data_IF_658290778441
#
_entry.id   IF_658290778441
#
_cell.length_a   1.000
_cell.length_b   1.000
_cell.length_c   1.000
_cell.angle_alpha   90.00
_cell.angle_beta   90.00
_cell.angle_gamma   90.00
#
_symmetry.space_group_name_H-M   'P 1'
#
loop_
_entity.id
_entity.type
_entity.pdbx_description
1 polymer ?
#
# COMPACT_ATOMS: atom_id res chain seq x y z
N UNK A 1 3.38 18.08 18.07
CA UNK A 1 2.05 16.93 17.67
C UNK A 1 2.95 15.94 17.36
N UNK A 2 2.49 15.05 17.07
CA UNK A 2 2.90 13.68 16.16
C UNK A 2 2.46 14.29 14.84
N UNK A 3 3.45 13.12 13.92
CA UNK A 3 3.37 14.29 12.50
C UNK A 3 2.36 13.42 11.97
N UNK A 4 1.70 11.95 12.09
CA UNK A 4 0.61 11.21 11.52
C UNK A 4 -0.35 11.00 11.91
N UNK A 5 -1.54 10.65 11.70
CA UNK A 5 -2.39 9.73 12.21
C UNK A 5 -3.01 8.95 10.86
N UNK A 6 -2.92 7.52 10.99
CA UNK A 6 -3.02 6.38 10.09
C UNK A 6 -4.58 5.76 10.10
N UNK A 7 -5.26 6.32 9.10
CA UNK A 7 -6.42 5.21 9.18
C UNK A 7 -6.55 4.38 8.34
N UNK A 8 -6.68 2.92 9.24
CA UNK A 8 -6.70 1.72 7.90
C UNK A 8 -8.17 1.44 7.19
N UNK A 9 -8.31 1.10 5.92
CA UNK A 9 -9.14 0.95 5.42
C UNK A 9 -9.54 -0.73 6.16
N UNK A 10 -10.96 -0.53 6.57
CA UNK A 10 -11.18 -2.12 7.16
C UNK A 10 -11.30 -2.72 6.14
N UNK A 11 -11.64 -4.28 6.56
CA UNK A 11 -11.78 -5.75 5.30
C UNK A 11 -13.17 -5.32 5.46
N UNK A 12 -14.25 -5.88 4.76
CA UNK A 12 -15.51 -5.75 4.62
C UNK A 12 -15.87 -7.16 5.54
N UNK A 13 -17.17 -7.17 6.46
CA UNK A 13 -17.38 -8.05 7.22
C UNK A 13 -17.10 -8.46 8.25
N UNK A 14 -16.11 -7.46 8.63
CA UNK A 14 -15.63 -7.94 10.17
C UNK A 14 -15.97 -7.37 11.48
N UNK A 15 -15.74 -8.14 12.48
CA UNK A 15 -16.97 -7.46 13.63
C UNK A 15 -15.88 -6.10 14.19
N UNK A 16 -16.67 -5.39 14.86
CA UNK A 16 -16.23 -4.30 15.60
C UNK A 16 -14.93 -4.39 16.32
N UNK A 17 -14.70 -5.47 16.98
CA UNK A 17 -13.60 -5.70 18.17
C UNK A 17 -12.60 -6.57 16.93
N UNK A 18 -12.61 -6.85 16.09
CA UNK A 18 -11.28 -6.92 15.31
C UNK A 18 -10.87 -5.48 14.60
N UNK A 19 -11.50 -4.71 14.11
CA UNK A 19 -11.08 -3.27 13.68
C UNK A 19 -9.53 -2.83 14.16
N UNK A 20 -8.64 -2.78 12.69
CA UNK A 20 -8.02 -2.39 12.77
C UNK A 20 -7.52 -0.59 13.45
N UNK A 21 -7.14 -0.69 14.38
CA UNK A 21 -7.41 0.58 15.81
C UNK A 21 -6.37 1.79 14.39
N UNK A 22 -6.95 3.29 14.30
CA UNK A 22 -5.88 4.34 14.04
C UNK A 22 -4.30 3.78 14.56
N UNK A 23 -3.79 4.85 14.02
CA UNK A 23 -2.22 4.73 14.08
C UNK A 23 -1.76 6.42 14.88
N UNK A 24 -1.34 6.84 15.91
CA UNK A 24 -0.84 7.85 15.94
C UNK A 24 0.72 7.56 15.59
N UNK A 25 1.39 8.50 14.44
CA UNK A 25 2.71 8.19 14.44
C UNK A 25 3.62 9.41 14.71
N UNK A 26 4.44 9.11 14.86
CA UNK A 26 5.76 10.04 15.13
C UNK A 26 6.97 9.89 14.58
N UNK A 27 7.38 10.54 13.23
CA UNK A 27 8.88 9.77 12.49
C UNK A 27 10.02 10.80 13.07
N UNK A 28 11.05 9.62 13.10
CA UNK A 28 12.28 10.33 13.83
C UNK A 28 13.10 9.54 13.31
N UNK A 29 14.34 10.26 13.11
CA UNK A 29 15.44 9.39 12.07
C UNK A 29 16.03 8.78 13.50
N UNK A 30 16.38 7.42 13.33
CA UNK A 30 16.92 6.50 14.43
C UNK A 30 18.17 7.12 15.26
N UNK A 31 19.09 8.11 14.72
CA UNK A 31 20.50 8.16 15.10
C UNK A 31 19.74 9.55 16.48
N UNK A 32 18.53 10.49 15.65
CA UNK A 32 17.75 10.97 16.77
C UNK A 32 17.38 11.28 18.05
N UNK A 33 16.39 9.87 18.09
CA UNK A 33 15.34 9.36 18.93
C UNK A 33 16.76 9.11 19.94
N UNK A 34 17.28 7.81 19.18
CA UNK A 34 18.70 7.47 20.25
C UNK A 34 18.95 8.38 21.45
N UNK A 35 19.44 9.09 20.69
CA UNK A 35 20.10 10.18 21.33
C UNK A 35 19.14 10.79 22.32
N UNK A 36 18.09 11.18 21.88
CA UNK A 36 17.31 12.26 22.93
C UNK A 36 15.88 11.90 23.25
N UNK A 37 16.22 10.04 23.32
CA UNK A 37 15.34 9.62 24.05
C UNK A 37 14.80 10.32 25.33
N UNK A 38 15.76 9.94 26.06
CA UNK A 38 15.32 10.80 27.75
C UNK A 38 14.42 11.71 27.99
N UNK A 39 14.79 13.23 26.65
CA UNK A 39 14.61 14.42 26.81
C UNK A 39 12.54 14.01 25.96
N UNK A 40 12.61 13.39 25.17
CA UNK A 40 11.20 13.19 24.22
C UNK A 40 10.08 11.93 25.09
N UNK A 41 10.95 11.27 26.27
CA UNK A 41 10.09 10.33 26.79
C UNK A 41 9.25 10.91 27.38
N UNK A 42 8.87 12.12 28.01
CA UNK A 42 7.73 12.34 28.42
C UNK A 42 6.89 12.55 27.43
N UNK A 43 6.91 13.64 26.54
CA UNK A 43 6.42 13.72 25.25
C UNK A 43 5.63 12.15 24.43
N UNK A 44 6.54 11.55 24.22
CA UNK A 44 5.96 10.32 23.93
C UNK A 44 4.96 9.36 24.79
N UNK A 45 5.56 9.45 26.46
CA UNK A 45 4.29 8.95 27.20
C UNK A 45 2.89 9.59 27.57
N UNK A 46 2.51 10.58 27.19
CA UNK A 46 1.76 11.80 27.07
C UNK A 46 0.98 11.36 25.65
N UNK A 47 2.03 11.16 24.17
CA UNK A 47 1.07 10.91 23.08
C UNK A 47 0.68 9.46 23.41
N UNK A 48 1.13 8.48 23.88
CA UNK A 48 0.27 6.95 24.17
C UNK A 48 -0.58 7.29 24.75
N UNK A 49 -0.54 7.95 25.78
CA UNK A 49 -1.78 8.23 26.88
C UNK A 49 -2.88 8.85 26.19
N UNK A 50 -3.13 9.53 25.37
CA UNK A 50 -3.77 10.17 24.57
C UNK A 50 -4.37 9.11 23.47
N UNK A 51 -3.14 8.77 22.73
CA UNK A 51 -4.00 7.56 21.74
C UNK A 51 -4.84 6.51 22.32
N UNK A 52 -4.47 6.11 23.54
CA UNK A 52 -5.34 5.37 24.53
C UNK A 52 -6.48 5.74 24.98
N UNK A 53 -6.71 7.16 25.14
CA UNK A 53 -8.40 7.65 25.41
C UNK A 53 -8.75 7.74 24.18
N UNK A 54 -8.38 8.26 22.77
CA UNK A 54 -9.32 7.76 22.07
C UNK A 54 -9.59 6.60 21.47
N UNK A 55 -9.17 5.58 22.12
CA UNK A 55 -9.02 4.19 21.31
C UNK A 55 -8.13 3.72 20.02
N UNK A 56 -7.17 4.84 20.05
CA UNK A 56 -5.76 4.76 18.76
C UNK A 56 -4.71 3.70 19.62
N UNK A 57 -3.78 3.10 18.50
CA UNK A 57 -2.33 3.10 18.63
C UNK A 57 -1.39 4.38 18.30
N UNK A 58 -0.34 3.89 18.75
CA UNK A 58 0.78 5.16 18.98
C UNK A 58 2.30 4.51 18.80
N UNK A 59 3.39 5.00 17.62
CA UNK A 59 4.11 4.51 16.89
C UNK A 59 4.81 5.15 17.29
N UNK A 60 6.61 4.94 17.04
CA UNK A 60 7.61 5.72 16.29
C UNK A 60 7.99 4.76 14.87
N UNK A 61 8.10 5.65 14.05
CA UNK A 61 8.93 5.27 12.98
C UNK A 61 10.03 5.79 12.58
N UNK A 62 10.91 5.05 12.28
CA UNK A 62 11.97 5.32 11.70
C UNK A 62 12.94 5.02 10.59
N UNK A 63 13.73 5.29 10.06
CA UNK A 63 13.98 4.76 8.13
C UNK A 63 14.14 3.31 8.19
N UNK A 64 14.27 2.42 9.23
CA UNK A 64 14.57 1.11 9.14
C UNK A 64 12.58 0.47 8.69
N UNK A 65 12.07 0.99 9.67
CA UNK A 65 10.53 0.74 9.37
C UNK A 65 10.06 1.58 8.20
N UNK A 66 10.31 2.52 7.41
CA UNK A 66 9.76 3.44 6.44
C UNK A 66 10.25 2.82 5.21
N UNK A 67 11.78 2.76 5.22
CA UNK A 67 12.49 2.30 4.00
C UNK A 67 12.79 0.97 3.97
N UNK A 68 12.26 -0.01 2.86
CA UNK A 68 12.15 -1.01 2.22
C UNK A 68 11.86 -1.47 1.00
N UNK A 69 11.31 -3.03 0.45
CA UNK A 69 10.58 -2.97 -0.52
C UNK A 69 9.34 -2.59 -0.58
N UNK A 70 8.01 -2.48 0.22
CA UNK A 70 7.18 -1.41 -0.26
C UNK A 70 7.09 0.05 -0.35
N UNK A 71 8.33 1.21 0.37
CA UNK A 71 8.40 1.93 -0.29
C UNK A 71 8.90 2.21 -1.84
N UNK A 72 9.96 1.18 -2.02
CA UNK A 72 10.86 0.98 -2.81
C UNK A 72 9.48 0.68 -4.54
N UNK A 73 8.39 -0.32 -4.20
CA UNK A 73 7.66 -0.57 -5.16
C UNK A 73 6.61 0.37 -4.95
N UNK A 74 6.24 1.70 -4.52
CA UNK A 74 5.82 2.87 -4.59
C UNK A 74 6.05 3.45 -5.38
N UNK A 75 7.75 3.80 -4.98
CA UNK A 75 8.23 4.63 -6.46
C UNK A 75 8.80 4.40 -7.35
N UNK A 76 8.67 2.87 -7.55
CA UNK A 76 8.49 1.99 -9.05
C UNK A 76 7.47 2.78 -9.59
N UNK A 77 6.39 2.41 -8.70
CA UNK A 77 5.11 2.56 -9.65
C UNK A 77 4.54 4.24 -10.10
N UNK A 78 4.72 4.73 -9.19
CA UNK A 78 4.87 6.58 -9.68
C UNK A 78 5.28 6.77 -10.64
N UNK A 79 6.17 6.23 -11.60
CA UNK A 79 6.25 6.25 -13.00
C UNK A 79 5.11 6.26 -13.77
N UNK A 80 4.65 5.11 -13.65
CA UNK A 80 3.10 4.67 -14.15
C UNK A 80 2.04 5.65 -14.11
N UNK A 81 1.01 6.22 -12.91
CA UNK A 81 0.58 6.83 -12.56
C UNK A 81 0.39 7.56 -13.65
N UNK A 82 0.78 8.15 -14.42
CA UNK A 82 0.33 9.44 -15.74
C UNK A 82 0.56 8.53 -17.09
N UNK A 83 0.64 7.88 -17.17
CA UNK A 83 0.22 6.79 -18.30
C UNK A 83 -1.08 6.92 -18.54
N UNK A 84 -1.33 7.26 -20.13
CA UNK A 84 -2.59 6.72 -20.63
C UNK A 84 -2.90 5.22 -21.77
N UNK A 85 -4.07 4.95 -21.49
CA UNK A 85 -4.28 3.59 -21.73
C UNK A 85 -5.20 3.51 -22.42
N UNK A 86 -5.85 2.67 -23.53
CA UNK A 86 -7.12 2.66 -24.19
C UNK A 86 -8.39 2.30 -23.30
N UNK A 87 -9.18 2.47 -23.20
CA UNK A 87 -10.22 2.36 -21.81
C UNK A 87 -10.69 0.44 -22.22
N UNK A 88 -10.76 0.21 -23.38
CA UNK A 88 -11.17 -1.17 -23.69
C UNK A 88 -10.09 -2.36 -23.19
N UNK A 89 -8.78 -2.16 -23.29
CA UNK A 89 -7.36 -2.78 -22.62
C UNK A 89 -7.98 -2.67 -20.93
N UNK A 90 -8.28 -1.99 -20.27
CA UNK A 90 -8.73 -1.57 -19.11
C UNK A 90 -9.97 -2.31 -18.54
N UNK A 91 -10.78 -2.27 -19.46
CA UNK A 91 -11.82 -3.15 -19.02
C UNK A 91 -11.78 -4.37 -19.22
N UNK A 92 -11.13 -4.73 -19.95
CA UNK A 92 -10.66 -6.42 -20.68
C UNK A 92 -9.99 -6.57 -19.38
N UNK A 93 -9.34 -6.11 -18.29
CA UNK A 93 -8.34 -6.43 -17.37
C UNK A 93 -9.27 -6.69 -15.67
N UNK A 94 -10.00 -5.42 -15.90
CA UNK A 94 -10.81 -5.25 -14.77
C UNK A 94 -12.05 -6.86 -15.10
N UNK A 95 -12.61 -6.70 -16.24
CA UNK A 95 -13.79 -7.96 -16.18
C UNK A 95 -12.91 -9.13 -15.91
N UNK A 96 -12.04 -9.60 -16.13
CA UNK A 96 -11.01 -10.77 -16.17
C UNK A 96 -10.61 -10.75 -14.67
N UNK A 97 -10.15 -9.65 -13.47
CA UNK A 97 -9.93 -10.02 -12.47
C UNK A 97 -11.49 -9.67 -11.80
N UNK A 98 -12.30 -9.26 -12.27
CA UNK A 98 -13.80 -9.56 -11.22
C UNK A 98 -14.14 -10.83 -11.43
N UNK A 99 -13.99 -11.69 -12.55
CA UNK A 99 -14.46 -12.90 -13.01
C UNK A 99 -13.37 -13.93 -12.30
N UNK A 100 -12.19 -13.45 -11.49
CA UNK A 100 -11.33 -14.73 -11.09
C UNK A 100 -11.09 -14.14 -9.68
N UNK A 101 -11.48 -13.08 -8.95
CA UNK A 101 -11.19 -12.55 -7.90
C UNK A 101 -9.65 -11.90 -7.64
N UNK A 102 -9.11 -13.09 -7.86
CA UNK A 102 -7.76 -12.87 -7.94
C UNK A 102 -7.00 -13.40 -9.11
N UNK A 103 -5.61 -12.57 -9.39
CA UNK A 103 -5.06 -13.13 -10.81
C UNK A 103 -3.80 -12.81 -10.37
N UNK A 104 -2.99 -13.79 -11.24
CA UNK A 104 -1.22 -13.53 -11.22
C UNK A 104 -1.22 -12.49 -12.44
N UNK A 105 -0.17 -11.50 -12.31
CA UNK A 105 0.02 -10.89 -13.35
C UNK A 105 0.61 -11.73 -14.48
N UNK A 106 1.44 -12.87 -14.70
CA UNK A 106 1.62 -13.50 -15.89
C UNK A 106 0.70 -13.99 -16.09
N UNK A 107 -0.48 -14.12 -15.79
CA UNK A 107 -1.31 -14.78 -16.39
C UNK A 107 -2.58 -14.15 -17.22
N UNK A 108 -2.53 -12.96 -16.46
CA UNK A 108 -3.46 -11.55 -17.50
C UNK A 108 -2.65 -11.29 -18.40
N UNK A 109 -0.90 -11.19 -18.38
CA UNK A 109 -0.13 -10.91 -19.81
C UNK A 109 -0.81 -11.88 -20.47
N UNK A 110 -0.40 -13.04 -20.34
CA UNK A 110 -1.19 -14.53 -21.15
C UNK A 110 -1.77 -14.10 -21.65
N UNK A 111 -3.49 -14.06 -21.02
CA UNK A 111 -4.41 -14.22 -21.51
C UNK A 111 -4.93 -12.77 -23.01
N UNK A 112 -3.90 -11.43 -22.11
CA UNK A 112 -4.35 -10.34 -23.22
C UNK A 112 -3.34 -9.77 -23.92
N UNK A 113 -2.24 -9.79 -23.28
CA UNK A 113 -1.15 -9.05 -24.01
C UNK A 113 -0.38 -10.38 -24.14
N UNK A 114 -0.16 -10.31 -25.94
CA UNK A 114 0.89 -11.74 -26.71
C UNK A 114 1.84 -10.79 -27.26
N UNK A 115 3.25 -11.70 -27.36
CA UNK A 115 4.01 -11.18 -28.55
C UNK A 115 4.91 -9.73 -27.63
N UNK A 116 4.32 -8.91 -28.99
CA UNK A 116 5.17 -7.43 -28.92
C UNK A 116 4.38 -6.60 -28.08
N UNK A 117 2.74 -6.70 -27.74
CA UNK A 117 2.28 -6.19 -26.76
C UNK A 117 2.35 -6.60 -25.01
N UNK A 118 3.40 -7.30 -24.97
CA UNK A 118 3.59 -7.90 -23.80
C UNK A 118 4.23 -6.94 -22.89
N UNK A 119 4.92 -5.62 -23.14
CA UNK A 119 5.73 -5.05 -22.72
C UNK A 119 4.30 -3.49 -22.42
N UNK A 120 3.43 -3.79 -23.15
CA UNK A 120 2.11 -2.63 -23.17
C UNK A 120 1.90 -2.98 -21.61
N UNK A 121 1.15 -4.34 -22.05
CA UNK A 121 0.72 -4.88 -20.78
C UNK A 121 0.91 -5.05 -19.25
N UNK A 122 2.53 -5.14 -19.43
CA UNK A 122 2.82 -4.87 -18.25
C UNK A 122 2.37 -3.47 -17.45
N UNK A 123 3.36 -2.09 -18.27
CA UNK A 123 3.16 -1.00 -17.83
C UNK A 123 1.32 -0.55 -17.62
N UNK A 124 0.72 -1.11 -18.18
CA UNK A 124 -1.13 -1.40 -17.77
C UNK A 124 -1.46 -1.50 -16.66
N UNK A 125 -1.02 -3.00 -16.13
CA UNK A 125 -1.14 -3.71 -15.03
C UNK A 125 -0.12 -2.57 -13.70
N UNK A 126 0.93 -2.19 -14.30
CA UNK A 126 1.57 -1.42 -13.14
C UNK A 126 0.73 0.38 -13.18
N UNK A 127 0.47 0.99 -14.42
CA UNK A 127 -0.53 1.60 -13.59
C UNK A 127 -2.15 1.65 -13.17
N UNK A 128 -2.73 0.34 -13.28
CA UNK A 128 -4.07 0.15 -12.39
C UNK A 128 -3.30 -0.03 -11.44
N UNK A 129 -2.75 -0.61 -10.93
CA UNK A 129 -2.08 -0.47 -9.53
C UNK A 129 -1.64 0.77 -9.00
N UNK A 130 -0.53 1.75 -9.58
CA UNK A 130 -0.42 3.10 -9.48
C UNK A 130 -1.55 4.07 -9.10
N UNK A 131 -2.43 4.00 -9.97
CA UNK A 131 -3.80 4.39 -9.61
C UNK A 131 -5.11 3.78 -8.83
N UNK A 132 -4.70 3.14 -8.15
CA UNK A 132 -5.53 2.35 -7.76
C UNK A 132 -6.82 1.53 -7.73
N UNK A 133 -6.77 1.46 -8.89
CA UNK A 133 -8.01 0.46 -9.65
C UNK A 133 -7.92 -0.85 -8.99
N UNK A 134 -6.61 -1.47 -9.30
CA UNK A 134 -6.20 -3.02 -8.32
C UNK A 134 -5.18 -2.54 -7.28
N UNK A 135 -5.41 -3.38 -6.64
CA UNK A 135 -4.93 -4.05 -5.50
C UNK A 135 -3.91 -5.21 -6.10
N UNK A 136 -2.88 -5.08 -4.99
CA UNK A 136 -1.63 -6.11 -4.41
C UNK A 136 -1.08 -5.85 -3.42
N UNK A 137 -0.64 -7.59 -2.70
CA UNK A 137 0.27 -7.07 -1.75
C UNK A 137 1.45 -6.34 -1.90
N UNK A 138 1.70 -5.15 -1.73
CA UNK A 138 2.68 -4.26 -1.99
C UNK A 138 4.08 -4.79 -0.75
N UNK A 139 4.32 -5.65 -0.11
CA UNK A 139 4.86 -5.71 0.32
C UNK A 139 5.71 -6.76 -0.44
N UNK A 140 5.19 -7.54 -1.17
CA UNK A 140 5.72 -8.73 -2.19
C UNK A 140 6.53 -7.74 -3.54
N UNK A 141 7.52 -8.34 -4.18
CA UNK A 141 8.33 -8.26 -5.07
C UNK A 141 7.28 -8.00 -6.32
N UNK A 142 7.27 -7.11 -7.26
CA UNK A 142 6.82 -6.33 -8.48
C UNK A 142 7.02 -7.72 -9.47
N UNK A 143 6.76 -8.57 -9.78
CA UNK A 143 7.02 -9.47 -10.04
C UNK A 143 5.71 -10.25 -11.37
N UNK A 144 6.52 -11.22 -12.05
CA UNK A 144 4.70 -12.19 -12.99
C UNK A 144 4.42 -12.64 -11.98
N UNK A 145 4.85 -12.99 -10.38
CA UNK A 145 4.05 -14.05 -9.85
C UNK A 145 3.02 -13.12 -9.10
N UNK A 146 3.49 -11.76 -8.76
CA UNK A 146 2.71 -10.98 -8.04
C UNK A 146 0.49 -10.72 -8.35
N UNK A 147 0.26 -11.37 -7.17
CA UNK A 147 -1.42 -11.33 -7.24
C UNK A 147 -1.72 -10.37 -7.79
N UNK A 148 -2.97 -10.05 -8.04
CA UNK A 148 -3.85 -8.61 -8.35
C UNK A 148 -5.35 -9.42 -8.32
N UNK A 149 -5.79 -7.90 -7.59
CA UNK A 149 -7.24 -8.23 -7.35
C UNK A 149 -7.89 -6.52 -7.67
N UNK A 150 -9.18 -6.66 -7.81
CA UNK A 150 -9.93 -5.45 -8.16
C UNK A 150 -10.33 -4.66 -6.86
N UNK A 151 -9.84 -3.40 -6.83
CA UNK A 151 -9.97 -2.23 -5.44
C UNK A 151 -11.69 -2.41 -5.22
N UNK A 152 -11.82 -2.68 -3.47
CA UNK A 152 -12.79 -2.38 -3.33
C UNK A 152 -12.86 -1.22 -2.84
N UNK A 153 -14.36 -0.69 -3.11
CA UNK A 153 -14.60 0.88 -3.09
C UNK A 153 -14.73 1.39 -1.65
#
# INVERSE_FOLDING_TARGET
>A
PPDFLVHYRQPLGIDYQDYIKPMLVEVKPSFEWRKNWRAWFGKWKAARRYSRQEGWTFSIYDESRIRGLPLDNIHFLERFERLIFDQEDIDMVLATLKGMDVAPVHYLLARHFKGIYQDRGVALLWHLIATGRVECDITEPLNQYLELWVATP
#
